data_IF_755250441192
#
_entry.id   IF_755250441192
#
_cell.length_a   1.000
_cell.length_b   1.000
_cell.length_c   1.000
_cell.angle_alpha   90.00
_cell.angle_beta   90.00
_cell.angle_gamma   90.00
#
_symmetry.space_group_name_H-M   'P 1'
#
loop_
_entity.id
_entity.type
_entity.pdbx_description
1 polymer ?
#
# COMPACT_ATOMS: atom_id res chain seq x y z
N UNK A 1 19.99 -13.43 1.61
CA UNK A 1 18.40 -13.73 2.13
C UNK A 1 16.88 -12.73 1.73
N UNK A 2 16.50 -13.11 0.94
CA UNK A 2 15.15 -13.03 -0.52
C UNK A 2 14.12 -12.53 0.57
N UNK A 3 13.81 -11.09 0.06
CA UNK A 3 12.18 -11.08 0.44
C UNK A 3 11.31 -11.68 -0.68
N UNK A 4 9.82 -12.11 0.08
CA UNK A 4 8.77 -12.58 -0.90
C UNK A 4 7.49 -11.76 -0.44
N UNK A 5 6.61 -11.56 -1.31
CA UNK A 5 5.43 -11.35 -1.59
C UNK A 5 4.29 -12.16 -1.55
N UNK A 6 2.73 -12.07 -0.74
CA UNK A 6 2.36 -12.61 -0.19
C UNK A 6 1.42 -12.66 -1.64
N UNK A 7 0.49 -13.91 -2.36
CA UNK A 7 -0.84 -13.34 -3.27
C UNK A 7 -1.41 -12.55 -3.57
N UNK A 8 -1.93 -12.06 -1.58
CA UNK A 8 -2.65 -11.21 -1.56
C UNK A 8 -2.66 -9.44 -1.57
N UNK A 9 -0.92 -9.18 -1.06
CA UNK A 9 -0.41 -7.64 -1.18
C UNK A 9 -0.26 -7.92 -2.86
N UNK A 10 0.10 -9.07 -3.50
CA UNK A 10 0.40 -8.55 -4.74
C UNK A 10 -1.14 -8.39 -5.81
N UNK A 11 -1.84 -9.36 -5.52
CA UNK A 11 -3.30 -9.13 -6.21
C UNK A 11 -4.13 -8.01 -5.64
N UNK A 12 -3.95 -7.15 -4.85
CA UNK A 12 -4.58 -5.83 -3.93
C UNK A 12 -3.50 -4.56 -5.12
N UNK A 13 -1.87 -4.56 -5.17
CA UNK A 13 -1.67 -3.79 -5.66
C UNK A 13 -1.84 -3.94 -7.15
N UNK A 14 -1.86 -4.90 -7.87
CA UNK A 14 -2.31 -5.04 -9.40
C UNK A 14 -3.92 -4.21 -9.67
N UNK A 15 -4.13 -5.25 -8.74
CA UNK A 15 -5.83 -3.90 -8.63
C UNK A 15 -6.15 -3.15 -8.71
N UNK A 16 -5.32 -2.51 -8.03
CA UNK A 16 -5.53 -0.78 -7.59
C UNK A 16 -4.74 0.13 -8.89
N UNK A 17 -4.05 -0.48 -9.92
CA UNK A 17 -3.49 0.05 -10.77
C UNK A 17 -4.56 -0.60 -11.95
N UNK A 18 -5.25 -2.11 -11.63
CA UNK A 18 -6.04 -1.87 -12.91
C UNK A 18 -7.52 -0.83 -12.67
N UNK A 19 -7.66 -0.98 -11.45
CA UNK A 19 -8.84 -0.10 -11.27
C UNK A 19 -8.98 1.57 -11.42
N UNK A 20 -7.64 1.99 -11.53
CA UNK A 20 -7.42 3.59 -11.97
C UNK A 20 -6.41 3.53 -12.84
N UNK A 21 -6.80 2.67 -14.07
CA UNK A 21 -5.36 2.40 -15.04
C UNK A 21 -5.28 3.80 -15.73
N UNK A 22 -5.65 5.36 -15.72
CA UNK A 22 -5.41 6.68 -16.52
C UNK A 22 -4.88 7.19 -15.78
N UNK A 23 -4.42 6.82 -14.25
CA UNK A 23 -3.49 8.15 -13.02
C UNK A 23 -2.63 7.09 -12.53
N UNK A 24 -1.37 7.70 -12.29
CA UNK A 24 -0.48 7.02 -11.31
C UNK A 24 -1.04 6.83 -9.77
N UNK A 25 -0.50 5.25 -9.27
CA UNK A 25 -0.86 4.92 -8.11
C UNK A 25 -0.15 4.58 -7.17
N UNK A 26 -0.76 4.72 -6.03
CA UNK A 26 0.17 4.15 -4.56
C UNK A 26 -0.14 3.38 -3.44
N UNK A 27 0.99 2.69 -2.69
CA UNK A 27 0.39 2.28 -1.67
C UNK A 27 1.31 1.66 -0.62
N UNK A 28 1.05 1.21 0.28
CA UNK A 28 1.87 0.73 1.34
C UNK A 28 2.10 -1.12 1.34
N UNK A 29 3.09 -1.37 1.34
CA UNK A 29 3.24 -2.90 1.77
C UNK A 29 3.63 -3.14 3.34
N UNK A 30 2.42 -4.00 3.84
CA UNK A 30 2.76 -4.25 5.42
C UNK A 30 3.78 -5.89 5.13
N UNK A 31 4.81 -5.63 5.88
CA UNK A 31 5.69 -6.71 6.24
C UNK A 31 6.00 -7.64 7.72
N UNK A 32 6.30 -9.09 7.53
CA UNK A 32 6.68 -9.40 8.59
C UNK A 32 8.39 -9.77 7.60
N UNK A 33 8.90 -10.77 8.82
CA UNK A 33 10.23 -11.01 8.51
C UNK A 33 10.25 -11.76 7.18
N UNK A 34 10.40 -10.76 6.30
CA UNK A 34 11.69 -11.50 4.76
C UNK A 34 9.84 -12.19 4.15
N UNK A 35 9.07 -11.47 4.58
CA UNK A 35 7.45 -11.64 3.68
C UNK A 35 6.58 -10.60 3.73
N UNK A 36 5.91 -9.83 2.70
CA UNK A 36 5.48 -8.56 2.40
C UNK A 36 4.02 -9.59 2.48
N UNK A 37 3.00 -9.13 3.95
CA UNK A 37 1.37 -9.95 3.84
C UNK A 37 0.82 -9.37 3.63
N UNK A 38 0.17 -7.84 3.17
CA UNK A 38 -0.38 -6.76 2.57
C UNK A 38 -0.02 -5.93 1.85
N UNK A 39 -0.62 -5.25 1.53
CA UNK A 39 -0.57 -3.98 0.31
C UNK A 39 -1.86 -3.37 0.88
N UNK A 40 -1.75 -2.07 1.11
CA UNK A 40 -2.68 -0.92 1.30
C UNK A 40 -2.68 0.18 0.11
N UNK A 41 -3.71 -0.09 -0.74
CA UNK A 41 -3.60 1.05 -1.71
C UNK A 41 -4.19 2.29 -0.82
N UNK A 42 -3.57 3.47 -1.06
CA UNK A 42 -3.53 4.89 -0.70
C UNK A 42 -4.06 5.84 -1.65
N UNK A 43 -3.75 6.28 -2.55
CA UNK A 43 -3.97 7.48 -3.61
C UNK A 43 -4.22 6.68 -4.74
N UNK A 44 -4.37 7.39 -5.74
CA UNK A 44 -4.46 7.88 -7.23
C UNK A 44 -4.97 9.11 -7.75
N UNK A 45 -4.00 9.60 -8.76
CA UNK A 45 -4.10 10.95 -9.34
C UNK A 45 -2.68 12.00 -8.83
N UNK A 46 -3.36 12.63 -8.15
CA UNK A 46 -2.06 13.57 -7.53
C UNK A 46 -1.35 13.13 -5.90
N UNK A 47 -0.32 12.42 -6.14
CA UNK A 47 0.21 11.52 -5.33
C UNK A 47 1.10 12.61 -4.12
N UNK A 48 1.49 13.47 -4.45
CA UNK A 48 2.20 14.08 -4.11
C UNK A 48 1.79 15.32 -2.59
N UNK A 49 0.65 14.71 -2.43
CA UNK A 49 0.24 15.20 -1.25
C UNK A 49 0.26 15.18 0.32
N UNK A 50 1.13 15.42 0.88
CA UNK A 50 1.77 15.11 2.03
C UNK A 50 0.68 15.46 3.46
N UNK A 51 0.22 16.01 3.09
CA UNK A 51 -0.81 16.43 4.67
C UNK A 51 -1.89 14.69 4.56
N UNK A 52 -1.88 14.54 3.39
CA UNK A 52 -3.33 13.19 2.94
C UNK A 52 -2.08 12.34 3.40
N UNK A 53 -0.68 12.06 2.76
CA UNK A 53 0.16 10.76 3.64
C UNK A 53 0.58 10.97 4.59
N UNK A 54 0.93 11.73 5.29
CA UNK A 54 0.21 11.81 6.70
C UNK A 54 -0.50 11.34 7.78
N UNK A 55 -1.61 11.82 7.32
CA UNK A 55 -2.67 11.12 7.78
C UNK A 55 -2.79 9.84 7.50
N UNK A 56 -3.09 9.05 6.08
CA UNK A 56 -3.21 8.07 5.94
C UNK A 56 -1.71 6.99 6.84
N UNK A 57 -0.31 7.67 6.67
CA UNK A 57 0.48 6.23 7.41
C UNK A 57 0.29 6.44 8.85
N UNK A 58 -0.34 7.74 9.58
CA UNK A 58 -1.06 7.85 11.19
C UNK A 58 -2.11 6.77 11.03
N UNK A 59 -3.20 6.50 10.36
CA UNK A 59 -4.52 6.02 10.04
C UNK A 59 -3.87 4.01 10.10
N UNK A 60 -2.66 3.77 9.20
CA UNK A 60 -2.28 2.74 9.12
C UNK A 60 -1.75 2.37 10.26
N UNK A 61 -0.86 3.52 10.32
CA UNK A 61 0.13 2.62 12.02
C UNK A 61 -1.05 2.60 13.07
N UNK A 62 -1.62 3.05 13.35
CA UNK A 62 -2.73 2.84 14.48
C UNK A 62 -3.84 1.22 14.75
N UNK A 63 -3.98 1.13 13.17
CA UNK A 63 -4.48 -0.34 13.12
C UNK A 63 -3.78 -0.95 13.34
N UNK A 64 -2.28 -1.01 13.04
CA UNK A 64 -1.56 -2.63 13.75
C UNK A 64 -1.00 -2.75 14.68
N UNK A 65 -1.38 -1.18 15.70
CA UNK A 65 -0.84 -1.47 16.79
C UNK A 65 -1.83 -2.17 17.76
N UNK A 66 -2.73 -2.50 17.06
CA UNK A 66 -3.98 -3.31 17.36
C UNK A 66 -4.11 -4.42 17.36
#
# INVERSE_FOLDING_TARGET
MGMRLSTQAYCKMVLHGAKYPHCAVNGLLAAGPALFVDCVPLFHGTLALAPMLEVALSLVGGVWEG
#
